data_IF_557338538303
#
_entry.id   IF_557338538303
#
_cell.length_a   1.000
_cell.length_b   1.000
_cell.length_c   1.000
_cell.angle_alpha   90.00
_cell.angle_beta   90.00
_cell.angle_gamma   90.00
#
_symmetry.space_group_name_H-M   'P 1'
#
loop_
_entity.id
_entity.type
_entity.pdbx_description
1 polymer ?
#
# COMPACT_ATOMS: atom_id res chain seq x y z
N UNK A 1 6.58 -14.38 -9.80
CA UNK A 1 7.89 -14.39 -9.08
C UNK A 1 8.18 -16.09 -9.32
N UNK A 2 7.45 -16.85 -9.47
CA UNK A 2 7.64 -18.47 -9.48
C UNK A 2 8.67 -18.93 -9.91
N UNK A 3 8.56 -18.50 -11.51
CA UNK A 3 9.80 -18.85 -12.41
C UNK A 3 11.20 -18.35 -12.19
N UNK A 4 11.27 -17.39 -11.06
CA UNK A 4 12.54 -16.62 -10.58
C UNK A 4 13.07 -17.08 -8.91
N UNK A 5 12.76 -17.29 -8.30
CA UNK A 5 13.47 -17.90 -7.46
C UNK A 5 11.87 -17.81 -5.91
N UNK A 6 10.35 -17.78 -6.76
CA UNK A 6 9.37 -17.86 -5.84
C UNK A 6 9.06 -16.76 -5.19
N UNK A 7 7.20 -16.88 -4.51
CA UNK A 7 7.21 -15.53 -4.13
C UNK A 7 7.98 -14.94 -3.17
N UNK A 8 7.68 -13.72 -1.91
CA UNK A 8 8.37 -13.23 -0.68
C UNK A 8 7.52 -13.96 0.33
N UNK A 9 8.12 -14.04 1.18
CA UNK A 9 7.65 -14.03 2.71
C UNK A 9 7.00 -12.98 2.67
N UNK A 10 5.73 -12.95 3.00
CA UNK A 10 4.36 -11.85 3.37
C UNK A 10 3.71 -12.58 4.43
N UNK A 11 3.57 -11.53 5.38
CA UNK A 11 2.15 -12.31 6.36
C UNK A 11 2.66 -13.75 6.94
N UNK A 12 1.47 -14.10 7.04
CA UNK A 12 1.24 -15.43 7.59
C UNK A 12 0.51 -16.41 6.42
N UNK A 13 0.46 -17.89 6.96
CA UNK A 13 0.03 -18.71 5.77
C UNK A 13 1.28 -19.27 5.26
N UNK A 14 2.51 -18.84 5.63
CA UNK A 14 3.99 -19.37 5.31
C UNK A 14 4.58 -20.89 6.09
N UNK A 15 4.55 -21.35 5.04
CA UNK A 15 5.55 -22.78 5.72
C UNK A 15 6.83 -22.43 5.59
N UNK A 16 7.99 -22.76 6.39
CA UNK A 16 9.45 -23.00 6.30
C UNK A 16 9.70 -23.96 6.93
N UNK A 17 10.60 -24.60 5.99
CA UNK A 17 11.75 -25.85 6.34
C UNK A 17 12.79 -25.44 7.66
N UNK A 18 12.76 -25.84 9.15
CA UNK A 18 13.84 -25.33 9.93
C UNK A 18 14.59 -25.08 10.06
N UNK A 19 15.48 -25.43 8.50
CA UNK A 19 16.63 -24.73 8.33
C UNK A 19 16.81 -24.38 7.69
N UNK A 20 15.65 -23.22 6.77
CA UNK A 20 15.67 -22.11 6.20
C UNK A 20 15.81 -20.92 7.28
N UNK A 21 15.31 -20.78 8.42
CA UNK A 21 15.50 -20.19 10.01
C UNK A 21 16.37 -20.28 10.34
N UNK A 22 17.01 -21.14 10.44
CA UNK A 22 18.13 -21.59 10.92
C UNK A 22 18.98 -21.21 10.74
N UNK A 23 19.53 -20.47 9.34
CA UNK A 23 20.62 -19.46 8.83
C UNK A 23 21.42 -20.63 7.84
N UNK A 24 20.73 -21.52 7.65
CA UNK A 24 21.48 -22.75 6.79
C UNK A 24 21.41 -22.16 5.07
N UNK A 25 22.45 -21.89 4.73
CA UNK A 25 22.68 -21.80 3.15
C UNK A 25 22.59 -23.24 2.40
N UNK A 26 21.45 -23.44 1.23
CA UNK A 26 21.32 -24.29 0.63
C UNK A 26 22.67 -24.66 -0.04
N UNK A 27 22.78 -26.14 -0.55
CA UNK A 27 23.75 -26.80 -0.61
C UNK A 27 23.37 -27.82 -1.70
N UNK A 28 23.54 -28.09 -2.96
CA UNK A 28 22.96 -29.22 -3.16
C UNK A 28 23.31 -30.85 -2.84
N UNK A 29 24.26 -31.04 -2.04
CA UNK A 29 24.31 -32.32 -1.13
C UNK A 29 23.30 -32.29 -0.14
N UNK A 30 22.65 -31.47 0.13
CA UNK A 30 21.34 -31.17 1.24
C UNK A 30 20.41 -32.61 0.98
N UNK A 31 20.56 -33.62 1.86
CA UNK A 31 19.53 -34.16 1.76
C UNK A 31 19.08 -34.21 3.02
N UNK A 32 17.04 -33.49 2.98
CA UNK A 32 16.35 -33.71 4.36
C UNK A 32 16.66 -35.05 4.63
N UNK A 33 16.80 -34.52 6.42
CA UNK A 33 16.26 -35.97 6.83
C UNK A 33 14.72 -36.35 7.68
N UNK A 34 14.41 -36.82 6.95
CA UNK A 34 12.43 -37.31 7.44
C UNK A 34 12.75 -38.13 8.29
N UNK A 35 14.40 -39.49 8.93
CA UNK A 35 14.19 -40.52 9.31
C UNK A 35 14.31 -39.67 11.14
N UNK A 36 15.00 -38.89 11.14
CA UNK A 36 15.56 -38.21 12.91
C UNK A 36 14.35 -37.48 13.71
N UNK A 37 13.10 -37.54 12.64
CA UNK A 37 11.43 -36.86 13.69
C UNK A 37 10.49 -37.75 13.92
N UNK A 38 10.27 -37.66 15.52
CA UNK A 38 9.33 -38.42 16.36
C UNK A 38 9.52 -39.31 16.83
N UNK A 39 10.19 -40.71 16.76
CA UNK A 39 9.87 -42.22 16.96
C UNK A 39 10.61 -42.75 18.46
N UNK A 40 11.71 -42.10 18.31
CA UNK A 40 12.69 -42.91 19.18
C UNK A 40 13.09 -41.86 20.47
N UNK A 41 12.45 -41.14 21.08
CA UNK A 41 13.13 -40.37 22.00
C UNK A 41 12.31 -39.72 23.43
N UNK A 42 10.81 -40.36 23.47
CA UNK A 42 9.69 -39.72 23.70
C UNK A 42 9.45 -40.02 25.26
N UNK A 43 10.35 -40.94 25.79
CA UNK A 43 9.84 -41.73 27.10
C UNK A 43 10.36 -41.30 28.14
N UNK A 44 12.08 -41.25 28.60
CA UNK A 44 12.76 -41.03 29.49
C UNK A 44 13.75 -39.31 29.25
N UNK A 45 13.36 -38.57 28.48
CA UNK A 45 14.07 -37.84 27.97
C UNK A 45 13.15 -36.63 28.19
N UNK A 46 11.96 -36.41 28.95
CA UNK A 46 10.81 -35.27 29.06
C UNK A 46 11.02 -33.82 29.81
N UNK A 47 12.08 -34.66 30.95
CA UNK A 47 11.80 -33.67 32.42
C UNK A 47 13.63 -32.67 31.67
N UNK A 48 14.09 -33.54 30.99
CA UNK A 48 15.87 -32.96 30.31
C UNK A 48 15.40 -32.05 29.22
N UNK A 49 14.43 -32.37 28.39
CA UNK A 49 13.83 -31.77 27.39
C UNK A 49 13.21 -30.43 27.94
N UNK A 50 12.17 -30.58 29.16
CA UNK A 50 11.66 -29.16 29.31
C UNK A 50 12.92 -28.45 30.24
N UNK A 51 13.93 -29.08 31.09
CA UNK A 51 14.76 -27.91 31.65
C UNK A 51 15.45 -27.54 30.47
N UNK A 52 15.87 -28.27 29.18
CA UNK A 52 16.29 -27.09 28.23
C UNK A 52 15.62 -26.24 27.33
N UNK A 53 14.33 -26.56 27.26
CA UNK A 53 13.55 -25.56 26.59
C UNK A 53 13.21 -24.23 28.01
N UNK A 54 13.29 -24.30 28.89
CA UNK A 54 13.23 -23.22 29.47
C UNK A 54 14.56 -22.76 29.72
N UNK A 55 15.50 -22.83 29.14
CA UNK A 55 16.97 -22.19 29.49
C UNK A 55 16.78 -21.57 28.29
N UNK A 56 16.23 -21.76 27.20
CA UNK A 56 15.98 -21.15 26.24
C UNK A 56 15.25 -20.06 25.54
N UNK A 57 13.81 -20.37 26.77
CA UNK A 57 12.97 -19.20 26.20
C UNK A 57 13.12 -18.04 27.83
N UNK A 58 14.62 -17.67 28.40
CA UNK A 58 15.01 -16.82 29.11
C UNK A 58 15.43 -15.66 28.75
N UNK A 59 14.90 -14.56 28.98
CA UNK A 59 15.00 -12.93 28.51
C UNK A 59 16.41 -12.40 28.11
N UNK A 60 17.54 -13.63 28.80
CA UNK A 60 18.88 -13.14 28.62
C UNK A 60 19.56 -14.31 27.55
N UNK A 61 18.68 -14.77 27.02
CA UNK A 61 19.21 -15.97 25.36
C UNK A 61 20.07 -15.25 25.04
N UNK A 62 19.35 -13.99 24.45
CA UNK A 62 20.04 -13.32 23.06
C UNK A 62 20.87 -12.01 23.80
N UNK A 63 20.89 -12.04 24.89
CA UNK A 63 21.89 -10.91 25.27
C UNK A 63 22.75 -10.48 25.08
N UNK A 64 23.53 -12.44 25.19
CA UNK A 64 25.10 -12.58 24.93
C UNK A 64 25.22 -12.10 23.50
N UNK A 65 25.10 -11.02 22.31
CA UNK A 65 25.48 -10.70 21.27
C UNK A 65 24.91 -12.00 20.45
N UNK A 66 24.10 -12.62 20.56
CA UNK A 66 23.86 -14.13 19.56
C UNK A 66 23.76 -13.60 18.25
N UNK A 67 23.80 -14.54 17.25
CA UNK A 67 23.50 -14.35 15.62
C UNK A 67 21.92 -14.08 15.60
N UNK A 68 21.18 -14.79 16.76
CA UNK A 68 19.47 -14.55 16.42
C UNK A 68 19.19 -12.95 16.19
N UNK A 69 18.48 -12.70 15.07
CA UNK A 69 17.54 -11.86 14.70
C UNK A 69 18.70 -11.30 13.82
N UNK A 70 19.63 -11.26 13.94
CA UNK A 70 20.57 -10.72 12.41
C UNK A 70 20.61 -11.66 11.52
N UNK A 71 21.48 -12.97 11.87
CA UNK A 71 21.61 -13.97 10.69
C UNK A 71 20.59 -15.03 11.25
N UNK A 72 20.78 -15.70 12.24
CA UNK A 72 19.25 -16.85 12.57
C UNK A 72 18.09 -16.63 12.85
N UNK A 73 16.89 -16.80 12.49
CA UNK A 73 15.72 -16.60 13.05
C UNK A 73 15.12 -15.59 12.27
N UNK A 74 13.97 -14.91 12.66
CA UNK A 74 13.62 -13.74 11.90
C UNK A 74 14.10 -12.31 12.29
N UNK A 75 14.20 -11.94 11.07
CA UNK A 75 15.71 -10.61 11.19
C UNK A 75 14.79 -9.46 11.66
N UNK A 76 15.29 -8.90 12.97
CA UNK A 76 15.37 -7.60 13.52
C UNK A 76 15.27 -6.70 12.71
N UNK A 77 14.52 -5.16 13.30
CA UNK A 77 15.09 -4.22 12.92
C UNK A 77 14.14 -4.04 12.05
N UNK A 78 13.07 -4.46 11.61
CA UNK A 78 11.84 -3.81 10.18
C UNK A 78 10.77 -4.25 10.70
N UNK A 79 10.07 -3.03 10.41
CA UNK A 79 8.31 -3.30 10.90
C UNK A 79 7.63 -4.48 9.51
N UNK A 80 8.49 -4.69 8.53
CA UNK A 80 8.41 -5.54 8.17
C UNK A 80 9.36 -6.82 7.91
N UNK A 81 9.70 -7.38 8.96
CA UNK A 81 10.16 -8.46 9.44
C UNK A 81 10.29 -9.76 8.51
N UNK A 82 9.62 -9.98 8.15
CA UNK A 82 9.20 -11.25 7.46
C UNK A 82 9.55 -10.80 5.90
N UNK A 83 8.89 -10.14 4.94
CA UNK A 83 9.89 -9.61 3.80
C UNK A 83 11.45 -9.49 3.98
N UNK A 84 12.15 -9.21 5.10
CA UNK A 84 13.49 -9.21 4.89
C UNK A 84 14.19 -10.27 5.04
N UNK A 85 13.14 -11.53 6.10
CA UNK A 85 13.81 -12.81 6.40
C UNK A 85 13.55 -13.79 4.79
N UNK A 86 12.66 -12.97 4.46
CA UNK A 86 12.16 -13.83 2.84
C UNK A 86 13.15 -13.76 1.96
N UNK A 87 14.12 -12.18 1.97
CA UNK A 87 14.99 -12.06 1.08
C UNK A 87 16.28 -12.82 1.45
N UNK A 88 16.58 -12.88 2.78
CA UNK A 88 17.33 -13.21 3.41
C UNK A 88 18.04 -15.03 2.95
N UNK A 89 16.37 -15.76 3.07
CA UNK A 89 16.18 -16.62 2.75
C UNK A 89 17.11 -17.26 0.99
N UNK A 90 16.25 -16.76 0.27
CA UNK A 90 16.56 -16.58 -1.10
C UNK A 90 18.05 -16.43 -1.61
N UNK A 91 18.36 -15.27 -0.84
CA UNK A 91 19.88 -15.01 -1.02
C UNK A 91 20.74 -16.03 -0.21
N UNK A 92 19.69 -17.01 0.52
CA UNK A 92 21.17 -18.10 0.91
C UNK A 92 21.01 -18.94 0.00
N UNK A 93 20.69 -18.71 -1.29
CA UNK A 93 19.63 -20.11 -2.42
C UNK A 93 18.80 -20.72 -2.17
N UNK A 94 17.77 -20.89 -1.23
CA UNK A 94 16.72 -21.40 -0.77
C UNK A 94 15.57 -20.84 -1.80
N UNK A 95 14.45 -20.90 -2.93
CA UNK A 95 13.22 -21.17 -2.89
C UNK A 95 12.00 -21.47 -2.70
N UNK A 96 11.16 -20.51 -2.33
CA UNK A 96 9.89 -20.24 -2.17
C UNK A 96 8.78 -21.34 -3.07
N UNK A 97 7.63 -21.28 -2.62
CA UNK A 97 6.74 -22.01 -3.83
C UNK A 97 5.55 -21.10 -3.64
N UNK A 98 4.76 -20.85 -4.22
CA UNK A 98 3.22 -20.62 -4.44
C UNK A 98 2.45 -21.60 -4.51
N UNK A 99 1.71 -22.03 -3.79
CA UNK A 99 0.40 -22.56 -3.47
C UNK A 99 -1.11 -22.62 -3.64
N UNK A 100 -1.95 -22.51 -3.99
CA UNK A 100 -2.87 -22.14 -4.08
C UNK A 100 -4.15 -23.75 -4.28
N UNK A 101 -4.64 -24.27 -3.40
CA UNK A 101 -5.84 -25.21 -3.25
C UNK A 101 -6.81 -24.90 -2.82
N UNK A 102 -7.45 -25.91 -3.38
CA UNK A 102 -8.96 -25.64 -3.60
C UNK A 102 -9.56 -25.10 -3.35
N UNK A 103 -9.63 -26.15 -1.27
CA UNK A 103 -9.85 -25.78 -0.11
C UNK A 103 -8.86 -24.80 0.39
N UNK A 104 -9.40 -23.26 0.28
CA UNK A 104 -8.43 -22.24 1.24
C UNK A 104 -8.27 -22.94 2.54
N UNK A 105 -6.76 -23.20 3.02
CA UNK A 105 -6.16 -23.45 3.64
C UNK A 105 -5.89 -22.37 5.36
N UNK A 106 -5.99 -20.97 4.74
CA UNK A 106 -5.49 -20.16 5.74
C UNK A 106 -7.16 -18.94 5.79
N UNK A 107 -7.48 -18.73 6.88
CA UNK A 107 -8.55 -17.47 6.78
C UNK A 107 -8.52 -16.81 7.76
N UNK A 108 -8.06 -15.67 7.27
CA UNK A 108 -7.68 -14.35 8.42
C UNK A 108 -8.93 -13.25 8.10
N UNK A 109 -8.95 -12.33 8.70
CA UNK A 109 -9.54 -11.56 9.40
C UNK A 109 -8.96 -10.40 8.44
N UNK A 110 -9.68 -9.40 7.39
CA UNK A 110 -9.39 -8.43 6.91
C UNK A 110 -9.61 -6.55 7.53
N UNK A 111 -9.18 -6.02 7.64
CA UNK A 111 -9.45 -4.73 7.98
C UNK A 111 -11.09 -4.23 7.24
N UNK A 112 -11.67 -3.64 8.34
CA UNK A 112 -13.20 -3.57 8.31
C UNK A 112 -13.09 -2.04 7.79
N UNK A 113 -12.39 -1.25 8.31
CA UNK A 113 -12.52 0.17 7.95
C UNK A 113 -11.29 0.76 7.48
N UNK A 114 -12.14 2.02 7.29
CA UNK A 114 -10.50 2.67 6.39
C UNK A 114 -9.37 3.07 7.43
N UNK A 115 -9.67 3.53 8.25
CA UNK A 115 -8.69 3.73 9.11
C UNK A 115 -7.75 2.97 9.69
N UNK A 116 -8.12 1.45 10.10
CA UNK A 116 -7.56 0.35 10.07
C UNK A 116 -6.20 -0.05 8.79
N UNK A 117 -7.09 0.14 7.58
CA UNK A 117 -6.39 -0.01 6.10
C UNK A 117 -5.66 1.09 5.99
N UNK A 118 -5.71 2.25 6.59
CA UNK A 118 -4.65 3.58 6.11
C UNK A 118 -3.44 3.08 7.30
N UNK A 119 -3.70 2.48 8.40
CA UNK A 119 -2.75 2.21 9.59
C UNK A 119 -1.98 1.41 8.50
N UNK A 120 -2.34 -0.23 8.53
CA UNK A 120 -1.97 -1.03 7.82
C UNK A 120 -1.32 -0.67 6.76
N UNK A 121 -1.44 0.06 6.03
CA UNK A 121 -0.91 0.23 4.68
C UNK A 121 0.64 1.54 4.94
N UNK A 122 0.26 2.07 5.96
CA UNK A 122 1.67 2.92 6.58
C UNK A 122 2.40 2.04 6.89
N UNK A 123 2.66 1.02 8.02
CA UNK A 123 3.36 0.81 8.32
C UNK A 123 3.95 -0.33 7.28
N UNK A 124 3.20 -1.10 5.94
CA UNK A 124 3.75 -1.32 5.26
C UNK A 124 4.82 -0.28 4.45
N UNK A 125 3.97 0.50 4.54
CA UNK A 125 5.28 1.47 3.35
C UNK A 125 6.13 1.61 4.19
N UNK A 126 5.82 1.88 5.36
CA UNK A 126 7.11 2.54 6.02
C UNK A 126 8.65 2.06 6.44
N UNK A 127 8.17 0.04 6.31
CA UNK A 127 8.49 -1.13 6.45
C UNK A 127 9.31 -1.86 5.00
N UNK A 128 8.78 -1.39 4.11
CA UNK A 128 9.37 -1.61 2.74
C UNK A 128 10.22 -0.57 2.11
N UNK A 129 9.99 0.46 2.61
CA UNK A 129 10.68 2.00 2.00
C UNK A 129 12.30 1.67 2.74
N UNK A 130 12.07 1.53 4.10
CA UNK A 130 13.21 1.87 5.03
C UNK A 130 14.29 0.31 4.43
N UNK A 131 14.08 -1.36 4.02
CA UNK A 131 14.75 -2.14 3.51
C UNK A 131 15.06 -1.39 2.18
N UNK A 132 14.62 -0.51 1.09
CA UNK A 132 14.78 -0.29 0.23
C UNK A 132 15.84 0.94 0.23
N UNK A 133 16.36 1.74 1.37
CA UNK A 133 16.82 2.48 2.08
C UNK A 133 18.54 1.65 2.85
N UNK A 134 17.74 1.12 3.27
CA UNK A 134 19.14 -0.15 4.19
C UNK A 134 20.19 -0.53 3.35
N UNK A 135 20.79 -1.57 4.36
CA UNK A 135 22.02 -2.34 3.89
C UNK A 135 21.09 -3.64 3.27
N UNK A 136 19.58 -4.32 3.19
CA UNK A 136 19.03 -4.78 2.77
C UNK A 136 18.08 -4.52 1.58
N UNK A 137 18.56 -3.32 0.82
CA UNK A 137 17.87 -3.51 -0.59
C UNK A 137 18.19 -4.31 -1.04
N UNK A 138 16.83 -4.50 -2.10
CA UNK A 138 17.32 -6.02 -2.93
C UNK A 138 18.05 -5.68 -3.94
N UNK A 139 18.76 -5.40 -4.45
CA UNK A 139 19.91 -4.60 -5.49
C UNK A 139 21.22 -4.87 -5.03
N UNK A 140 21.27 -4.31 -3.77
CA UNK A 140 22.56 -4.52 -2.81
C UNK A 140 23.24 -5.82 -2.41
N UNK A 141 21.97 -5.82 -1.69
CA UNK A 141 22.15 -7.50 -0.52
C UNK A 141 21.50 -8.82 -1.38
N UNK A 142 20.48 -8.63 -2.67
CA UNK A 142 20.62 -10.30 -3.36
C UNK A 142 21.81 -9.71 -4.64
N UNK A 143 22.70 -8.80 -4.18
CA UNK A 143 23.43 -8.73 -5.87
C UNK A 143 24.25 -10.05 -5.87
N UNK A 144 24.75 -10.48 -7.27
CA UNK A 144 25.11 -12.22 -7.39
C UNK A 144 24.51 -12.89 -6.35
N UNK A 145 23.64 -13.11 -5.81
CA UNK A 145 22.87 -14.21 -4.88
C UNK A 145 21.71 -14.65 -5.01
N UNK A 146 20.77 -13.73 -5.77
CA UNK A 146 19.71 -14.32 -6.88
C UNK A 146 19.31 -13.80 -7.94
N UNK A 147 18.47 -14.00 -9.04
CA UNK A 147 17.90 -13.78 -10.33
C UNK A 147 17.58 -11.93 -10.04
N UNK A 148 18.01 -10.78 -11.06
CA UNK A 148 17.90 -9.70 -11.25
C UNK A 148 16.30 -9.82 -11.40
N UNK A 149 15.30 -10.30 -11.76
CA UNK A 149 13.80 -10.54 -11.63
C UNK A 149 13.38 -10.42 -10.45
N UNK A 150 14.03 -11.35 -9.18
CA UNK A 150 13.52 -11.52 -8.09
C UNK A 150 13.90 -10.19 -7.34
N UNK A 151 15.18 -9.88 -7.41
CA UNK A 151 15.46 -8.38 -7.07
C UNK A 151 14.48 -7.21 -7.32
N UNK A 152 14.24 -7.46 -8.76
CA UNK A 152 12.97 -6.24 -8.84
C UNK A 152 11.26 -6.16 -8.39
N UNK A 153 11.15 -8.14 -8.01
CA UNK A 153 9.80 -8.34 -7.77
C UNK A 153 10.12 -7.52 -6.53
N UNK A 154 11.07 -7.89 -5.23
CA UNK A 154 11.46 -7.44 -4.15
C UNK A 154 11.31 -5.79 -4.23
N UNK A 155 12.07 -5.11 -4.80
CA UNK A 155 11.82 -3.95 -4.85
C UNK A 155 10.66 -2.99 -5.06
N UNK A 156 9.89 -3.15 -6.11
CA UNK A 156 8.41 -2.93 -6.02
C UNK A 156 7.80 -2.18 -5.24
N UNK A 157 7.78 -3.22 -4.10
CA UNK A 157 7.39 -2.88 -2.71
C UNK A 157 8.19 -1.87 -2.28
N UNK A 158 9.34 -1.33 -1.72
CA UNK A 158 10.12 -0.69 -1.70
C UNK A 158 9.62 0.84 -2.40
N UNK A 159 8.94 1.20 -3.47
CA UNK A 159 8.76 2.06 -3.98
C UNK A 159 7.07 2.64 -4.04
N UNK A 160 6.52 1.51 -3.04
CA UNK A 160 5.05 2.07 -2.92
C UNK A 160 5.23 3.11 -2.13
N UNK A 161 5.99 3.87 -0.78
CA UNK A 161 6.12 4.99 -0.31
C UNK A 161 6.71 5.83 -1.43
N UNK A 162 7.61 6.29 -2.01
CA UNK A 162 8.00 7.34 -2.60
C UNK A 162 6.85 7.67 -4.09
N UNK A 163 6.06 7.00 -4.28
CA UNK A 163 5.03 6.86 -5.58
C UNK A 163 3.97 7.60 -5.09
N UNK A 164 4.12 7.91 -3.75
CA UNK A 164 2.98 8.96 -3.27
C UNK A 164 3.19 10.44 -3.94
N UNK A 165 4.29 11.15 -3.63
CA UNK A 165 4.86 12.03 -5.21
C UNK A 165 4.14 12.28 -5.94
N UNK A 166 4.81 11.78 -6.71
CA UNK A 166 4.19 12.02 -8.56
C UNK A 166 2.48 11.68 -8.15
N UNK A 167 2.01 10.36 -7.65
CA UNK A 167 0.29 10.34 -7.76
C UNK A 167 -0.14 11.71 -7.14
N UNK A 168 0.51 12.68 -5.95
CA UNK A 168 -0.02 13.81 -5.71
C UNK A 168 0.25 14.62 -6.99
N UNK A 169 1.14 14.81 -7.76
CA UNK A 169 1.12 15.58 -8.72
C UNK A 169 0.17 15.48 -9.96
N UNK A 170 0.06 14.60 -10.28
CA UNK A 170 -0.85 14.11 -11.05
C UNK A 170 -2.31 14.19 -10.55
N UNK A 171 -2.63 14.09 -9.79
CA UNK A 171 -4.11 14.76 -9.19
C UNK A 171 -4.02 16.18 -8.93
N UNK A 172 -3.32 16.83 -8.69
CA UNK A 172 -3.19 17.97 -7.84
C UNK A 172 -3.39 19.04 -9.13
N UNK A 173 -2.02 18.96 -10.12
CA UNK A 173 -1.55 19.94 -10.89
C UNK A 173 -3.06 19.50 -11.94
N UNK A 174 -2.78 18.83 -12.20
CA UNK A 174 -4.26 18.98 -13.80
C UNK A 174 -5.75 19.49 -13.26
N UNK A 175 -6.19 19.20 -12.38
CA UNK A 175 -6.94 19.63 -11.61
C UNK A 175 -7.16 20.77 -11.11
N UNK A 176 -5.83 21.60 -11.08
CA UNK A 176 -5.71 23.49 -10.50
C UNK A 176 -5.48 23.73 -11.68
N UNK A 177 -4.57 23.45 -12.97
CA UNK A 177 -4.40 23.62 -14.14
C UNK A 177 -5.81 24.02 -14.57
N UNK A 178 -6.57 23.12 -14.64
CA UNK A 178 -8.46 23.25 -14.93
C UNK A 178 -9.04 24.69 -14.67
N UNK A 179 -8.38 24.76 -13.49
CA UNK A 179 -9.23 26.11 -12.39
C UNK A 179 -8.64 27.20 -13.21
N UNK A 180 -7.66 27.05 -13.42
CA UNK A 180 -6.50 28.37 -13.74
C UNK A 180 -6.29 28.61 -15.38
N UNK A 181 -7.19 27.65 -15.96
CA UNK A 181 -7.33 28.14 -17.33
C UNK A 181 -5.95 27.61 -18.25
N UNK A 182 -5.00 26.42 -17.76
CA UNK A 182 -3.98 26.39 -18.13
C UNK A 182 -4.28 24.98 -18.70
N UNK A 183 -3.89 24.99 -20.17
CA UNK A 183 -4.16 23.77 -20.45
C UNK A 183 -2.43 23.00 -20.30
N UNK A 184 -2.58 21.74 -20.04
CA UNK A 184 -1.11 20.72 -19.53
C UNK A 184 -1.00 19.58 -20.73
N UNK A 185 -2.57 19.28 -21.44
CA UNK A 185 -2.50 18.19 -22.39
C UNK A 185 -2.25 18.37 -23.83
N UNK A 186 -1.95 17.97 -24.58
CA UNK A 186 -1.95 17.89 -26.11
C UNK A 186 -3.77 18.19 -26.45
N UNK A 187 -4.30 19.35 -27.61
CA UNK A 187 -5.61 19.66 -28.31
C UNK A 187 -6.30 17.92 -28.78
N UNK A 188 -7.30 18.20 -28.64
CA UNK A 188 -7.45 16.80 -28.94
C UNK A 188 -7.49 16.51 -30.85
N UNK A 189 -7.47 17.83 -31.32
CA UNK A 189 -7.28 17.72 -33.22
C UNK A 189 -5.58 17.38 -33.24
N UNK A 190 -4.80 17.55 -32.10
CA UNK A 190 -3.30 17.01 -32.28
C UNK A 190 -3.22 15.88 -32.71
N UNK A 191 -1.55 15.52 -33.42
CA UNK A 191 -1.47 13.82 -33.36
C UNK A 191 -1.36 13.71 -32.12
N UNK A 192 -0.39 14.24 -31.51
CA UNK A 192 0.15 14.28 -30.13
C UNK A 192 -0.68 14.13 -28.72
N UNK A 193 -1.83 13.81 -29.33
CA UNK A 193 -2.82 13.05 -28.07
C UNK A 193 -3.03 11.72 -28.05
N UNK A 194 -2.39 10.91 -28.96
CA UNK A 194 -2.44 9.76 -28.98
C UNK A 194 -1.50 9.03 -27.92
N UNK A 195 -0.54 9.24 -27.78
CA UNK A 195 0.34 8.69 -25.96
C UNK A 195 -0.22 9.05 -25.00
N UNK A 196 -1.53 10.20 -25.03
CA UNK A 196 -1.95 10.25 -23.50
C UNK A 196 -2.99 10.07 -23.39
N UNK A 197 -4.44 9.59 -24.54
CA UNK A 197 -4.96 8.67 -24.49
C UNK A 197 -4.43 7.12 -24.61
N UNK A 198 -3.97 6.67 -25.16
CA UNK A 198 -3.67 5.10 -25.93
C UNK A 198 -2.83 4.26 -24.57
N UNK A 199 -1.33 4.95 -24.05
CA UNK A 199 -1.26 4.68 -22.63
C UNK A 199 -1.86 4.15 -21.14
N UNK A 200 -3.34 5.56 -20.94
CA UNK A 200 -3.91 4.78 -19.57
C UNK A 200 -4.99 4.26 -19.84
N UNK A 201 -6.02 4.26 -21.64
CA UNK A 201 -6.62 3.42 -22.17
C UNK A 201 -5.91 1.90 -21.88
N UNK A 202 -5.32 1.58 -22.82
CA UNK A 202 -4.25 0.54 -22.24
C UNK A 202 -4.22 -0.16 -21.05
N UNK A 203 -3.76 0.78 -20.14
CA UNK A 203 -3.36 0.12 -18.80
C UNK A 203 -4.64 -0.13 -18.21
N UNK A 204 -6.00 0.81 -18.13
CA UNK A 204 -6.80 0.63 -17.47
C UNK A 204 -7.49 -0.59 -17.90
N UNK A 205 -7.74 -0.66 -19.51
CA UNK A 205 -8.40 -1.69 -19.70
C UNK A 205 -7.74 -3.09 -19.40
N UNK A 206 -6.32 -3.29 -19.77
CA UNK A 206 -5.60 -4.11 -19.07
C UNK A 206 -5.73 -4.43 -17.79
N UNK A 207 -5.74 -3.41 -16.92
CA UNK A 207 -6.18 -3.85 -15.42
C UNK A 207 -7.46 -4.37 -15.49
N UNK A 208 -8.58 -3.92 -16.06
CA UNK A 208 -9.76 -4.44 -15.70
C UNK A 208 -9.71 -5.98 -16.12
N UNK A 209 -9.39 -6.09 -17.40
CA UNK A 209 -9.63 -7.35 -17.89
C UNK A 209 -8.84 -8.90 -16.75
N UNK A 210 -7.50 -8.29 -16.49
CA UNK A 210 -7.24 -8.97 -15.60
C UNK A 210 -8.19 -9.52 -14.16
N UNK A 211 -8.26 -8.11 -13.79
CA UNK A 211 -9.49 -8.36 -12.29
C UNK A 211 -10.20 -9.06 -12.65
N UNK A 212 -11.27 -9.10 -13.81
CA UNK A 212 -12.07 -9.86 -14.10
C UNK A 212 -11.43 -11.22 -14.47
N UNK A 213 -10.51 -11.66 -15.07
CA UNK A 213 -10.00 -12.85 -15.45
C UNK A 213 -9.30 -13.65 -14.19
N UNK A 214 -9.51 -13.16 -13.31
CA UNK A 214 -9.11 -13.44 -11.73
C UNK A 214 -10.46 -13.39 -10.83
N UNK A 215 -11.85 -13.74 -11.32
CA UNK A 215 -12.75 -12.99 -10.44
C UNK A 215 -13.18 -12.22 -9.96
N UNK A 216 -12.50 -10.93 -9.80
CA UNK A 216 -13.14 -9.89 -9.20
C UNK A 216 -14.17 -9.57 -10.10
N UNK A 217 -14.79 -8.85 -9.19
CA UNK A 217 -16.10 -7.52 -9.67
C UNK A 217 -16.06 -6.53 -10.16
N UNK A 218 -16.61 -5.87 -10.94
CA UNK A 218 -16.39 -4.58 -11.79
C UNK A 218 -16.29 -3.51 -10.37
N UNK A 219 -17.21 -3.51 -9.13
CA UNK A 219 -17.57 -2.84 -8.28
C UNK A 219 -16.00 -2.96 -7.84
N UNK A 220 -15.37 -4.32 -6.98
CA UNK A 220 -13.83 -4.70 -7.04
C UNK A 220 -13.16 -3.69 -7.64
N UNK A 221 -12.81 -3.62 -8.90
CA UNK A 221 -11.95 -3.44 -9.23
C UNK A 221 -12.06 -1.79 -9.40
N UNK A 222 -13.22 -0.95 -9.43
CA UNK A 222 -13.31 -0.06 -9.47
C UNK A 222 -13.32 0.85 -8.14
N UNK A 223 -13.06 0.67 -7.24
CA UNK A 223 -13.52 0.38 -5.30
C UNK A 223 -11.54 -0.01 -5.20
N UNK A 224 -10.91 -0.78 -5.75
CA UNK A 224 -9.73 -1.03 -6.04
C UNK A 224 -8.78 0.29 -6.59
N UNK A 225 -9.27 0.55 -7.42
CA UNK A 225 -8.49 1.63 -8.19
C UNK A 225 -8.53 3.11 -7.13
N UNK A 226 -9.96 3.13 -6.48
CA UNK A 226 -10.12 4.70 -5.49
C UNK A 226 -9.36 3.92 -4.17
N UNK A 227 -9.12 2.82 -3.40
CA UNK A 227 -7.78 2.56 -2.64
C UNK A 227 -6.50 2.40 -3.18
N UNK A 228 -6.43 2.37 -4.03
CA UNK A 228 -4.91 2.82 -5.12
C UNK A 228 -4.73 4.45 -4.63
N UNK A 229 -5.38 4.98 -5.16
CA UNK A 229 -5.17 6.43 -5.13
C UNK A 229 -5.19 6.93 -3.64
N UNK A 230 -6.20 6.62 -2.47
CA UNK A 230 -6.28 6.34 -1.20
C UNK A 230 -4.85 6.60 -0.58
N UNK A 231 -4.75 5.20 -0.98
CA UNK A 231 -3.40 5.21 -0.14
C UNK A 231 -1.89 5.79 -0.38
N UNK A 232 -2.02 6.07 -1.96
CA UNK A 232 -1.11 6.87 -2.18
C UNK A 232 -1.01 8.45 -1.81
N UNK A 233 -2.08 8.73 -1.33
CA UNK A 233 -2.36 10.20 -0.93
C UNK A 233 -1.90 10.47 0.67
N UNK A 234 -2.20 9.29 0.88
CA UNK A 234 -2.24 9.50 2.56
C UNK A 234 -1.24 8.68 2.80
N UNK A 235 -1.23 6.73 3.21
CA UNK A 235 -0.47 6.08 4.03
C UNK A 235 1.04 6.11 3.41
N UNK A 236 1.01 6.24 2.52
CA UNK A 236 2.38 6.25 1.47
C UNK A 236 3.11 7.34 1.50
N UNK A 237 2.22 8.33 1.78
CA UNK A 237 2.65 10.29 1.69
C UNK A 237 3.54 10.14 3.20
N UNK A 238 2.78 9.70 4.55
CA UNK A 238 3.50 9.81 6.16
C UNK A 238 4.31 8.77 5.83
N UNK A 239 4.31 7.78 5.34
CA UNK A 239 5.42 6.46 5.59
C UNK A 239 6.76 6.95 4.50
N UNK A 240 6.85 7.95 3.59
CA UNK A 240 7.40 8.19 3.05
C UNK A 240 8.52 9.45 3.81
N UNK A 241 7.28 10.64 4.59
CA UNK A 241 8.17 11.65 5.23
C UNK A 241 8.71 10.93 6.52
N UNK A 242 7.79 10.12 7.37
CA UNK A 242 8.20 9.38 8.68
C UNK A 242 9.48 8.53 8.49
N UNK A 243 9.37 7.70 7.47
CA UNK A 243 11.01 7.51 6.69
C UNK A 243 12.28 8.11 7.23
N UNK A 244 11.77 9.18 5.78
CA UNK A 244 12.70 10.31 5.82
C UNK A 244 13.42 10.73 7.03
N UNK A 245 12.45 11.49 7.96
CA UNK A 245 12.74 11.58 9.37
C UNK A 245 13.33 10.76 9.93
N UNK A 246 13.02 9.97 10.20
CA UNK A 246 13.82 8.92 11.11
C UNK A 246 15.19 8.62 10.36
N UNK A 247 15.40 8.72 8.85
CA UNK A 247 16.50 8.92 8.64
C UNK A 247 17.56 10.37 8.88
N UNK A 248 17.09 10.92 8.86
CA UNK A 248 17.50 12.33 9.10
C UNK A 248 17.80 12.20 11.01
N UNK A 249 17.50 11.29 11.09
CA UNK A 249 17.68 11.24 13.53
C UNK A 249 16.44 12.68 13.89
N UNK A 250 15.55 12.78 13.07
CA UNK A 250 14.44 13.74 13.66
C UNK A 250 13.52 12.83 14.04
N UNK A 251 12.93 11.44 14.47
CA UNK A 251 11.90 10.94 14.95
C UNK A 251 12.67 9.56 15.35
N UNK A 252 11.41 9.06 16.45
CA UNK A 252 12.03 7.76 17.11
C UNK A 252 10.90 7.00 16.25
N UNK A 253 11.03 5.44 16.51
CA UNK A 253 9.93 4.54 15.51
C UNK A 253 8.84 4.32 16.98
N UNK A 254 7.59 4.63 16.46
CA UNK A 254 6.74 4.45 16.82
C UNK A 254 5.51 3.52 16.26
N UNK A 255 5.52 2.03 16.47
CA UNK A 255 4.93 1.14 16.06
C UNK A 255 3.43 0.92 16.90
N UNK A 256 2.46 1.41 15.80
CA UNK A 256 1.14 1.24 16.28
C UNK A 256 0.49 0.19 15.64
N UNK A 257 -0.04 -0.68 16.84
CA UNK A 257 -0.86 -2.06 16.68
C UNK A 257 -2.22 -1.59 15.46
N UNK A 258 -2.34 -2.24 14.72
CA UNK A 258 -3.64 -2.41 13.73
C UNK A 258 -4.88 -3.00 14.66
N UNK A 259 -5.66 -2.72 15.19
CA UNK A 259 -6.93 -3.24 15.54
C UNK A 259 -7.32 -4.51 14.61
N UNK A 260 -7.83 -5.09 14.82
CA UNK A 260 -8.48 -6.71 13.76
C UNK A 260 -10.02 -7.10 14.34
N UNK A 261 -10.45 -6.34 16.05
CA UNK A 261 -11.75 -7.11 16.03
C UNK A 261 -12.73 -5.85 15.33
N UNK A 262 -13.23 -5.87 15.11
CA UNK A 262 -14.51 -4.95 14.81
C UNK A 262 -15.90 -4.94 15.31
N UNK A 263 -16.59 -3.80 15.88
CA UNK A 263 -18.01 -3.98 16.26
C UNK A 263 -19.28 -5.07 15.12
N UNK A 264 -19.87 -5.35 15.87
CA UNK A 264 -21.05 -5.85 14.70
C UNK A 264 -21.70 -4.90 13.39
N UNK A 265 -21.79 -3.67 13.90
CA UNK A 265 -22.71 -2.52 13.47
C UNK A 265 -21.49 -2.30 12.49
N UNK A 266 -19.86 -2.06 12.53
CA UNK A 266 -19.19 -2.16 11.56
C UNK A 266 -18.56 -3.51 10.42
N UNK A 267 -19.23 -4.47 10.83
CA UNK A 267 -18.99 -5.51 10.04
C UNK A 267 -20.33 -5.81 9.14
N UNK A 268 -21.45 -5.14 9.73
CA UNK A 268 -23.05 -5.45 8.30
C UNK A 268 -22.23 -4.15 7.74
N UNK A 269 -21.60 -2.71 7.77
CA UNK A 269 -21.71 -2.03 7.22
C UNK A 269 -19.87 -2.41 5.98
N UNK A 270 -19.24 -3.08 6.40
CA UNK A 270 -18.66 -4.08 5.45
C UNK A 270 -19.52 -5.17 4.81
N UNK A 271 -20.10 -5.46 5.51
CA UNK A 271 -20.75 -6.36 4.12
C UNK A 271 -21.71 -5.58 3.16
N UNK A 272 -22.27 -4.40 3.18
CA UNK A 272 -22.92 -3.94 2.42
C UNK A 272 -22.00 -3.18 1.86
N UNK A 273 -20.87 -3.57 1.64
CA UNK A 273 -19.76 -2.75 0.27
C UNK A 273 -19.12 -1.39 1.15
N UNK A 274 -20.27 -0.63 2.71
CA UNK A 274 -19.95 1.13 2.62
C UNK A 274 -18.81 0.96 3.24
N UNK A 275 -18.11 2.23 2.87
CA UNK A 275 -16.97 2.71 3.04
C UNK A 275 -16.82 3.40 4.67
N UNK A 276 -16.30 2.82 6.06
CA UNK A 276 -16.19 3.16 6.87
C UNK A 276 -14.97 3.96 7.29
N UNK A 277 -15.95 5.44 7.45
CA UNK A 277 -15.29 6.69 7.80
C UNK A 277 -14.93 6.53 9.91
N UNK A 278 -13.79 6.04 10.39
CA UNK A 278 -13.65 6.50 11.65
C UNK A 278 -13.91 7.52 12.61
N UNK A 279 -14.70 7.46 13.92
CA UNK A 279 -14.92 8.82 14.68
C UNK A 279 -13.24 10.02 14.69
N UNK A 280 -12.81 8.85 14.53
CA UNK A 280 -10.98 10.24 14.32
C UNK A 280 -10.92 11.07 13.26
N UNK A 281 -11.01 12.35 14.03
CA UNK A 281 -10.69 13.55 13.03
C UNK A 281 -8.67 13.34 12.65
N UNK A 282 -8.65 12.28 11.54
CA UNK A 282 -6.78 12.19 11.65
C UNK A 282 -6.69 13.06 10.23
N UNK A 283 -5.65 13.25 10.67
CA UNK A 283 -4.97 14.14 9.30
C UNK A 283 -5.01 13.61 7.68
N UNK A 284 -4.93 12.48 7.86
CA UNK A 284 -4.90 10.91 6.42
C UNK A 284 -6.36 11.34 5.94
N UNK A 285 -7.67 11.50 6.74
CA UNK A 285 -8.96 11.87 6.05
C UNK A 285 -9.04 13.13 5.84
N UNK A 286 -8.61 14.29 6.69
CA UNK A 286 -8.22 15.73 6.29
C UNK A 286 -7.78 15.81 4.72
N UNK A 287 -6.71 15.11 4.49
CA UNK A 287 -6.30 14.58 3.10
C UNK A 287 -6.98 13.98 1.56
N UNK A 288 -7.62 13.21 2.70
CA UNK A 288 -8.56 12.61 1.32
C UNK A 288 -9.98 13.37 1.25
N UNK A 289 -10.49 13.72 2.50
CA UNK A 289 -11.29 14.71 2.14
C UNK A 289 -11.25 16.41 1.27
N UNK A 290 -9.79 16.59 1.47
CA UNK A 290 -9.47 18.11 0.72
C UNK A 290 -9.03 17.35 -0.69
N UNK A 291 -8.63 16.46 -0.97
CA UNK A 291 -8.32 16.16 -2.40
C UNK A 291 -9.85 15.54 -3.44
N UNK A 292 -10.93 15.20 -2.30
CA UNK A 292 -11.82 15.16 -3.27
C UNK A 292 -12.83 16.44 -3.31
N UNK A 293 -12.47 17.02 -2.39
CA UNK A 293 -12.99 18.72 -2.31
C UNK A 293 -12.56 19.75 -3.42
N UNK A 294 -11.14 19.56 -3.98
CA UNK A 294 -10.34 20.69 -4.54
C UNK A 294 -10.84 19.93 -5.73
N UNK A 295 -10.66 18.23 -6.57
CA UNK A 295 -11.22 17.72 -7.77
C UNK A 295 -12.73 18.43 -7.82
N UNK A 296 -13.58 18.58 -6.95
CA UNK A 296 -14.67 18.60 -6.97
C UNK A 296 -15.06 20.84 -7.87
N UNK A 297 -13.95 20.87 -6.68
CA UNK A 297 -14.49 22.80 -6.68
C UNK A 297 -13.52 22.86 -8.32
N UNK A 298 -12.43 22.47 -8.83
CA UNK A 298 -11.23 22.42 -10.08
C UNK A 298 -12.55 21.55 -10.95
N UNK A 299 -12.90 21.24 -10.89
CA UNK A 299 -13.87 20.56 -12.06
C UNK A 299 -15.14 21.22 -12.66
N UNK A 300 -15.88 21.79 -11.23
CA UNK A 300 -16.86 23.03 -11.50
C UNK A 300 -16.66 24.25 -11.88
N UNK A 301 -15.56 24.73 -11.56
CA UNK A 301 -14.89 26.21 -11.68
C UNK A 301 -14.43 26.31 -13.10
N UNK A 302 -13.76 24.80 -13.74
CA UNK A 302 -13.70 25.02 -14.98
C UNK A 302 -14.63 24.86 -16.14
N UNK A 303 -15.65 23.99 -15.54
CA UNK A 303 -16.52 23.94 -16.70
C UNK A 303 -17.30 25.00 -16.60
N UNK A 304 -17.52 25.88 -15.49
CA UNK A 304 -18.73 26.91 -15.22
C UNK A 304 -17.59 27.82 -16.48
N UNK A 305 -16.42 28.09 -16.39
CA UNK A 305 -15.66 28.98 -17.47
C UNK A 305 -16.02 28.42 -18.75
N UNK A 306 -15.57 27.19 -19.00
CA UNK A 306 -15.90 26.52 -20.57
C UNK A 306 -17.21 27.18 -21.12
N UNK A 307 -18.17 26.43 -19.86
CA UNK A 307 -20.35 27.47 -20.35
C UNK A 307 -20.02 28.82 -20.55
N UNK A 308 -19.41 29.38 -19.80
CA UNK A 308 -19.53 30.59 -19.92
C UNK A 308 -18.66 31.63 -21.12
N UNK A 309 -17.17 31.21 -21.37
CA UNK A 309 -16.54 31.33 -23.09
C UNK A 309 -16.93 30.52 -24.14
N UNK A 310 -17.74 29.98 -24.09
CA UNK A 310 -18.45 29.54 -25.60
C UNK A 310 -17.66 28.30 -25.52
N UNK A 311 -19.01 27.21 -25.75
CA UNK A 311 -18.16 25.41 -25.02
C UNK A 311 -17.27 24.76 -26.32
N UNK A 312 -16.95 25.56 -27.62
CA UNK A 312 -16.91 24.28 -28.60
C UNK A 312 -14.99 24.26 -28.73
N UNK A 313 -14.38 25.59 -28.67
CA UNK A 313 -12.70 25.69 -28.51
C UNK A 313 -12.68 25.50 -27.40
N UNK A 314 -12.74 25.89 -26.01
CA UNK A 314 -12.46 25.58 -24.98
C UNK A 314 -12.50 23.98 -24.13
N UNK A 315 -13.37 23.63 -24.70
CA UNK A 315 -14.12 22.14 -24.44
C UNK A 315 -13.20 21.56 -24.89
N UNK A 316 -12.45 21.37 -26.46
CA UNK A 316 -11.56 20.44 -27.19
C UNK A 316 -10.07 20.93 -26.50
N UNK A 317 -9.24 22.13 -26.21
CA UNK A 317 -8.65 22.57 -25.43
C UNK A 317 -8.32 21.66 -24.12
N UNK A 318 -9.42 21.55 -22.73
CA UNK A 318 -9.26 21.19 -21.88
C UNK A 318 -9.45 19.42 -21.39
N UNK A 319 -10.27 18.89 -23.09
CA UNK A 319 -10.86 17.91 -22.94
C UNK A 319 -10.11 16.30 -21.90
N UNK A 320 -9.02 16.33 -21.85
CA UNK A 320 -8.04 15.60 -21.08
C UNK A 320 -8.15 15.90 -19.86
N UNK A 321 -8.02 17.30 -19.25
CA UNK A 321 -8.16 17.62 -17.98
C UNK A 321 -9.49 17.44 -17.75
N UNK A 322 -10.71 17.85 -18.40
CA UNK A 322 -11.97 17.61 -17.87
C UNK A 322 -12.24 15.69 -17.78
N UNK A 323 -11.74 14.95 -18.72
CA UNK A 323 -11.67 13.51 -18.08
C UNK A 323 -11.08 12.93 -17.44
N UNK A 324 -9.95 13.68 -16.81
CA UNK A 324 -9.22 13.28 -15.58
C UNK A 324 -9.69 13.45 -14.05
N UNK A 325 -9.85 15.03 -14.44
CA UNK A 325 -10.34 15.44 -13.30
C UNK A 325 -11.93 14.76 -12.81
N UNK A 326 -12.79 14.60 -14.00
CA UNK A 326 -14.00 14.24 -13.56
C UNK A 326 -13.87 12.56 -13.47
N UNK A 327 -12.84 12.03 -13.74
CA UNK A 327 -12.60 10.48 -13.15
C UNK A 327 -12.39 10.49 -11.31
N UNK A 328 -11.76 11.55 -11.70
CA UNK A 328 -10.70 12.24 -9.83
C UNK A 328 -12.44 12.22 -8.99
N UNK A 329 -13.01 13.09 -9.69
CA UNK A 329 -14.73 13.36 -8.70
C UNK A 329 -15.32 11.62 -8.50
N UNK A 330 -15.42 10.89 -9.73
CA UNK A 330 -16.34 9.68 -9.95
C UNK A 330 -15.58 8.60 -8.49
N UNK A 331 -13.90 8.42 -8.84
CA UNK A 331 -13.52 7.70 -7.67
C UNK A 331 -13.60 8.04 -6.27
N UNK A 332 -14.31 9.38 -5.96
CA UNK A 332 -14.28 9.97 -4.93
C UNK A 332 -15.59 9.85 -4.26
N UNK A 333 -16.76 9.20 -5.03
CA UNK A 333 -18.13 9.66 -5.03
C UNK A 333 -18.36 8.80 -3.34
N UNK A 334 -17.41 7.95 -2.92
CA UNK A 334 -18.21 7.40 -1.54
C UNK A 334 -17.60 8.63 -0.11
N UNK A 335 -16.41 9.44 -0.42
CA UNK A 335 -16.08 10.13 0.06
C UNK A 335 -17.33 11.35 0.15
N UNK A 336 -17.67 12.07 -0.85
CA UNK A 336 -18.56 12.79 -0.93
C UNK A 336 -19.81 12.33 -0.49
N UNK A 337 -20.35 11.08 0.16
CA UNK A 337 -21.65 10.46 0.23
C UNK A 337 -21.15 10.66 1.82
N UNK A 338 -19.97 10.28 2.32
CA UNK A 338 -19.64 9.99 3.66
C UNK A 338 -19.85 11.67 4.38
N UNK A 339 -19.34 12.76 3.62
CA UNK A 339 -18.83 13.92 4.11
C UNK A 339 -20.23 14.70 4.06
N UNK A 340 -21.67 14.88 3.12
CA UNK A 340 -22.46 15.34 3.50
C UNK A 340 -24.11 14.61 3.36
N UNK A 341 -24.36 13.39 2.98
CA UNK A 341 -25.05 12.63 2.50
C UNK A 341 -25.61 11.58 4.15
N UNK A 342 -23.74 10.85 4.03
CA UNK A 342 -24.47 10.00 5.18
C UNK A 342 -24.58 10.42 7.05
N UNK A 343 -25.86 9.90 7.66
CA UNK A 343 -26.23 10.19 8.97
C UNK A 343 -25.81 9.13 9.79
N UNK A 344 -25.36 7.69 9.40
CA UNK A 344 -24.67 7.05 10.08
C UNK A 344 -23.53 6.85 10.85
N UNK A 345 -23.11 5.99 11.78
CA UNK A 345 -21.68 6.12 12.33
C UNK A 345 -20.26 6.30 11.64
N UNK A 346 -20.11 5.90 10.27
CA UNK A 346 -19.48 5.25 9.78
C UNK A 346 -18.97 6.34 8.94
N UNK A 347 -19.56 7.63 8.87
CA UNK A 347 -19.89 9.04 7.96
C UNK A 347 -18.64 9.57 8.75
N UNK A 348 -18.28 10.67 7.37
CA UNK A 348 -16.95 11.36 7.84
C UNK A 348 -17.35 12.37 9.31
N UNK A 349 -16.06 12.30 10.20
CA UNK A 349 -16.15 12.99 11.00
C UNK A 349 -16.67 14.73 10.73
N UNK A 350 -17.61 15.56 10.87
CA UNK A 350 -18.10 17.10 10.48
C UNK A 350 -17.02 17.84 10.47
N UNK A 351 -15.85 17.68 11.43
CA UNK A 351 -14.85 18.59 11.70
C UNK A 351 -14.01 18.19 10.40
N UNK A 352 -13.58 17.07 10.06
CA UNK A 352 -12.85 16.93 8.87
C UNK A 352 -13.08 17.66 7.89
N UNK A 353 -14.24 17.44 7.48
CA UNK A 353 -15.09 18.48 6.62
C UNK A 353 -14.81 19.63 6.47
N UNK A 354 -14.89 20.46 8.00
CA UNK A 354 -14.68 21.75 7.74
C UNK A 354 -13.54 22.33 7.92
N UNK A 355 -12.42 21.74 7.87
CA UNK A 355 -10.70 21.45 8.18
C UNK A 355 -10.89 21.56 6.66
N UNK A 356 -11.12 20.28 5.76
CA UNK A 356 -10.92 20.23 4.16
C UNK A 356 -11.47 21.36 3.51
N UNK A 357 -12.89 21.89 3.72
CA UNK A 357 -13.60 23.29 3.11
C UNK A 357 -12.58 24.09 3.41
N UNK A 358 -11.96 24.35 4.80
CA UNK A 358 -11.62 25.79 5.31
C UNK A 358 -9.96 26.12 4.66
N UNK A 359 -9.12 24.87 3.94
CA UNK A 359 -7.78 24.81 3.41
C UNK A 359 -8.15 24.83 1.82
N UNK A 360 -8.95 24.12 1.19
CA UNK A 360 -9.60 24.13 -0.26
C UNK A 360 -10.12 25.06 -0.38
N UNK A 361 -11.08 25.62 -0.21
CA UNK A 361 -11.91 27.04 -0.79
C UNK A 361 -10.61 28.79 -1.15
N UNK A 362 -10.03 28.81 0.26
CA UNK A 362 -9.11 29.56 0.29
C UNK A 362 -7.83 29.68 -0.66
N UNK A 363 -7.91 28.65 -0.78
CA UNK A 363 -6.13 27.73 -2.34
C UNK A 363 -6.56 28.14 -3.39
N UNK A 364 -8.09 27.36 -3.37
CA UNK A 364 -8.87 27.73 -4.93
C UNK A 364 -8.94 28.80 -5.26
N UNK A 365 -9.75 30.15 -4.34
CA UNK A 365 -9.44 31.29 -4.76
C UNK A 365 -7.69 32.16 -5.33
N UNK A 366 -7.36 31.70 -4.31
CA UNK A 366 -5.91 32.41 -4.41
C UNK A 366 -5.27 32.13 -5.54
N UNK A 367 -5.59 30.91 -5.97
CA UNK A 367 -4.99 30.10 -7.59
C UNK A 367 -6.17 30.67 -8.86
N UNK A 368 -7.11 31.00 -8.60
CA UNK A 368 -7.88 31.32 -9.60
C UNK A 368 -7.37 32.96 -10.00
N UNK A 369 -6.98 33.71 -9.14
CA UNK A 369 -6.92 34.99 -8.99
C UNK A 369 -5.42 35.02 -8.97
N UNK A 370 -4.44 34.54 -9.29
CA UNK A 370 -2.86 34.43 -9.41
C UNK A 370 -2.89 34.18 -11.17
N UNK A 371 -4.12 33.98 -11.81
CA UNK A 371 -3.54 33.76 -13.35
C UNK A 371 -4.83 34.70 -13.98
N UNK A 372 -5.48 35.74 -13.47
CA UNK A 372 -6.06 37.30 -13.66
C UNK A 372 -4.82 38.05 -13.87
#
# INVERSE_FOLDING_TARGET
>A
MDGVGGPAYIGTGCFHRRETISGRSFSEDYKQDWETGVVEKLGEHMNEIEEQAKSLATCDYECNNTQWGREVGVKYGCPVEDVITGLAIQCRGWVSVYFNPARKAFLGLAPTTLAQTLLQHRRFGEGNFSILLSRYCPFLFGHGKVKLWLQMGYCIYGLWAPSSLPTLYYILVPSVGLLCRIPLFPEITSPWIVPFVYLPAATYVYSLYEALSCGVTLKGWWNGQRMWAIKRTTSYLFAMADTIFRLLGLSAMAFAITPKVSDEDQSKRYEQELMEFGPSSSLEFVIVAAIALLSLVCLAGGLSWIVASGCTASCLKFFLQIVLCGALVAINVPVYEAMFIRNDRGRMAPGVTLTAIGLVLPACLIWANIVL
#
